data_IF_968201259203
#
_entry.id   IF_968201259203
#
_cell.length_a   1.000
_cell.length_b   1.000
_cell.length_c   1.000
_cell.angle_alpha   90.00
_cell.angle_beta   90.00
_cell.angle_gamma   90.00
#
_symmetry.space_group_name_H-M   'P 1'
#
loop_
_entity.id
_entity.type
_entity.pdbx_description
1 polymer ?
#
# COMPACT_ATOMS: atom_id res chain seq x y z
N UNK A 1 16.87 5.31 -10.87
CA UNK A 1 17.33 5.77 -8.75
C UNK A 1 16.19 5.24 -8.87
N UNK A 2 16.08 4.22 -7.64
CA UNK A 2 14.74 3.97 -7.62
C UNK A 2 13.87 4.98 -6.52
N UNK A 3 12.92 4.57 -6.17
CA UNK A 3 12.10 5.50 -5.54
C UNK A 3 12.05 5.77 -4.22
N UNK A 4 12.65 4.80 -3.27
CA UNK A 4 13.11 4.80 -2.21
C UNK A 4 14.44 5.33 -1.82
N UNK A 5 15.72 5.27 -2.50
CA UNK A 5 16.63 6.03 -2.82
C UNK A 5 16.60 7.22 -3.04
N UNK A 6 15.70 7.68 -3.74
CA UNK A 6 15.37 9.06 -3.88
C UNK A 6 14.96 9.50 -2.82
N UNK A 7 13.81 9.25 -1.72
CA UNK A 7 13.42 9.73 -0.77
C UNK A 7 13.74 9.63 0.19
N UNK A 8 14.84 8.72 0.70
CA UNK A 8 15.65 8.18 1.45
C UNK A 8 16.97 9.80 1.63
N UNK A 9 17.25 10.10 0.30
CA UNK A 9 18.01 10.78 -0.09
C UNK A 9 17.82 12.13 0.55
N UNK A 10 16.73 12.92 0.44
CA UNK A 10 15.55 13.79 0.90
C UNK A 10 15.61 14.13 1.59
N UNK A 11 15.28 12.80 3.29
CA UNK A 11 15.41 12.88 3.98
C UNK A 11 16.78 13.30 4.73
N UNK A 12 17.30 12.64 4.34
CA UNK A 12 19.11 12.57 5.10
C UNK A 12 20.10 14.15 4.61
N UNK A 13 19.50 14.18 3.18
CA UNK A 13 20.39 15.72 2.65
C UNK A 13 19.69 16.97 2.83
N UNK A 14 17.80 17.25 3.26
CA UNK A 14 17.77 18.64 3.09
C UNK A 14 16.78 18.28 4.66
N UNK A 15 15.48 18.88 4.71
CA UNK A 15 14.48 19.52 5.88
C UNK A 15 14.44 18.22 6.89
N UNK A 16 14.38 17.07 6.21
CA UNK A 16 14.63 15.92 7.28
C UNK A 16 12.72 15.84 7.69
N UNK A 17 11.71 16.79 6.96
CA UNK A 17 10.39 17.09 7.51
C UNK A 17 9.58 17.28 7.03
N UNK A 18 10.28 17.56 5.51
CA UNK A 18 8.74 17.82 4.34
C UNK A 18 9.60 17.14 2.62
N UNK A 19 9.03 17.38 2.13
CA UNK A 19 9.23 16.42 0.79
C UNK A 19 9.63 18.04 -0.07
N UNK A 20 10.50 17.98 -0.73
CA UNK A 20 11.45 18.97 -1.25
C UNK A 20 10.92 18.57 -2.87
N UNK A 21 10.71 19.58 -3.59
CA UNK A 21 10.10 20.12 -5.17
C UNK A 21 11.07 19.47 -5.98
N UNK A 22 12.28 19.28 -5.98
CA UNK A 22 13.03 18.63 -7.10
C UNK A 22 14.54 18.53 -6.62
N UNK A 23 15.37 17.89 -7.34
CA UNK A 23 17.02 17.89 -6.87
C UNK A 23 17.26 16.65 -8.04
N UNK A 24 18.30 16.94 -8.74
CA UNK A 24 19.26 16.35 -9.61
C UNK A 24 20.14 15.41 -8.99
N UNK A 25 20.11 14.18 -9.93
CA UNK A 25 21.00 13.32 -9.77
C UNK A 25 22.46 13.02 -8.71
N UNK A 26 22.85 14.19 -9.03
CA UNK A 26 24.14 14.59 -8.63
C UNK A 26 23.19 15.19 -6.71
N UNK A 27 22.37 15.65 -6.56
CA UNK A 27 22.25 16.39 -5.33
C UNK A 27 21.72 17.50 -5.76
N UNK A 28 22.08 18.21 -6.20
CA UNK A 28 22.17 19.63 -7.26
C UNK A 28 20.80 20.36 -6.73
N UNK A 29 20.01 21.46 -6.35
CA UNK A 29 18.81 21.78 -6.97
C UNK A 29 18.84 22.65 -7.69
N UNK A 30 18.69 22.07 -8.72
CA UNK A 30 18.06 22.59 -9.87
C UNK A 30 16.66 22.00 -11.00
N UNK A 31 16.52 22.46 -11.93
CA UNK A 31 15.50 21.96 -13.22
C UNK A 31 16.47 22.01 -14.17
N UNK A 32 16.52 20.70 -15.02
CA UNK A 32 17.43 20.39 -16.03
C UNK A 32 16.90 21.21 -16.95
N UNK A 33 16.11 21.83 -17.27
CA UNK A 33 15.57 22.88 -18.25
C UNK A 33 15.58 24.71 -17.98
N UNK A 34 16.10 24.77 -16.43
CA UNK A 34 16.40 25.96 -15.90
C UNK A 34 17.93 26.21 -15.41
N UNK A 35 18.28 25.32 -15.61
CA UNK A 35 20.20 25.31 -14.39
C UNK A 35 20.03 25.50 -13.15
N UNK A 36 21.81 25.65 -13.06
CA UNK A 36 21.85 26.36 -11.42
C UNK A 36 20.93 27.75 -10.34
N UNK A 37 21.23 28.77 -11.48
CA UNK A 37 20.33 29.75 -11.51
C UNK A 37 19.20 29.98 -10.78
N UNK A 38 18.35 28.77 -11.09
CA UNK A 38 16.99 29.29 -10.37
C UNK A 38 16.85 28.41 -9.32
N UNK A 39 18.19 27.78 -8.56
CA UNK A 39 17.94 26.38 -7.67
C UNK A 39 17.74 27.01 -6.48
N UNK A 40 17.15 28.38 -5.93
CA UNK A 40 16.61 29.23 -4.58
C UNK A 40 15.18 29.24 -4.61
N UNK A 41 14.39 29.07 -6.29
CA UNK A 41 13.31 28.98 -6.43
C UNK A 41 12.28 27.38 -6.02
N UNK A 42 13.42 26.65 -5.99
CA UNK A 42 12.91 24.92 -5.28
C UNK A 42 12.55 25.67 -4.34
N UNK A 43 11.13 24.92 -4.20
CA UNK A 43 10.61 24.57 -2.46
C UNK A 43 10.65 23.55 -2.11
N UNK A 44 11.54 23.52 -0.40
CA UNK A 44 11.65 22.79 0.32
C UNK A 44 10.55 21.91 0.77
N UNK A 45 9.49 22.15 1.00
CA UNK A 45 7.75 21.53 0.77
C UNK A 45 6.96 21.99 -0.32
N UNK A 46 6.64 20.72 -0.89
CA UNK A 46 6.47 20.60 -1.95
C UNK A 46 5.30 19.24 -2.37
N UNK A 47 4.07 19.29 -2.20
CA UNK A 47 2.78 18.14 -2.55
C UNK A 47 3.76 17.53 -3.72
N UNK A 48 3.78 17.76 -4.49
CA UNK A 48 4.17 16.96 -5.53
C UNK A 48 5.22 15.81 -5.72
N UNK A 49 6.12 15.45 -4.69
CA UNK A 49 6.57 14.69 -4.02
C UNK A 49 6.40 13.92 -2.77
N UNK A 50 5.38 13.76 -2.74
CA UNK A 50 4.66 13.15 -1.56
C UNK A 50 3.83 11.53 -2.00
N UNK A 51 4.31 11.21 -3.16
CA UNK A 51 4.25 10.19 -3.81
C UNK A 51 3.98 8.77 -3.18
N UNK A 52 5.28 8.59 -2.39
CA UNK A 52 5.63 7.77 -1.02
C UNK A 52 4.27 7.16 -0.59
N UNK A 53 3.71 8.67 0.14
CA UNK A 53 2.33 8.71 0.86
C UNK A 53 1.57 8.04 0.57
N UNK A 54 0.79 8.09 -0.59
CA UNK A 54 -0.17 7.53 -1.32
C UNK A 54 0.13 5.62 -1.80
N UNK A 55 1.42 5.85 -2.41
CA UNK A 55 2.09 4.59 -2.57
C UNK A 55 1.90 3.17 -1.48
N UNK A 56 2.58 3.90 0.00
CA UNK A 56 2.52 3.27 1.15
C UNK A 56 1.02 2.61 1.81
N UNK A 57 -0.01 3.43 1.16
CA UNK A 57 -1.27 3.39 1.78
C UNK A 57 -2.21 2.83 1.06
N UNK A 58 -2.23 3.33 -0.13
CA UNK A 58 -2.93 2.17 -1.06
C UNK A 58 -2.50 1.04 -1.83
N UNK A 59 -0.71 1.03 -2.20
CA UNK A 59 -0.20 -0.24 -2.73
C UNK A 59 0.43 -0.98 -2.08
N UNK A 60 0.65 -0.59 -0.58
CA UNK A 60 2.00 -1.64 0.16
C UNK A 60 0.85 -2.18 1.08
N UNK A 61 0.32 -1.52 1.54
CA UNK A 61 -1.04 -1.25 2.69
C UNK A 61 -2.38 -2.16 1.44
N UNK A 62 -2.25 -1.79 0.35
CA UNK A 62 -3.60 -2.64 -0.72
C UNK A 62 -4.30 -2.36 -0.57
N UNK A 63 -5.04 -1.63 0.16
CA UNK A 63 -6.45 -0.66 0.36
C UNK A 63 -7.06 -0.07 -0.53
N UNK A 64 -7.57 -0.10 -1.82
CA UNK A 64 -7.59 1.13 -2.43
C UNK A 64 -8.75 1.51 -2.83
N UNK A 65 -9.62 3.01 -3.49
CA UNK A 65 -11.05 2.63 -3.76
C UNK A 65 -11.10 2.96 -5.08
N UNK A 66 -12.12 2.19 -5.93
CA UNK A 66 -12.07 1.90 -7.35
C UNK A 66 -13.52 2.80 -8.09
N UNK A 67 -14.14 3.52 -7.01
CA UNK A 67 -14.99 3.77 -7.30
C UNK A 67 -15.30 5.27 -6.32
N UNK A 68 -15.94 6.59 -6.58
CA UNK A 68 -16.33 7.98 -6.32
C UNK A 68 -16.87 7.41 -4.35
N UNK A 69 -15.60 8.30 -3.54
CA UNK A 69 -15.99 8.04 -2.37
C UNK A 69 -16.11 6.42 -2.16
N UNK A 70 -15.11 5.26 -2.34
CA UNK A 70 -14.98 4.37 -1.88
C UNK A 70 -16.27 3.81 -1.48
N UNK A 71 -17.20 3.87 -2.58
CA UNK A 71 -18.61 2.92 -2.54
C UNK A 71 -18.03 1.05 -3.22
N UNK A 72 -17.02 1.36 -3.91
CA UNK A 72 -16.40 0.47 -4.02
C UNK A 72 -14.68 0.58 -4.05
N UNK A 73 -13.83 -0.55 -3.65
CA UNK A 73 -12.77 -0.36 -2.73
C UNK A 73 -12.19 -1.98 -3.46
N UNK A 74 -10.65 -2.08 -3.51
CA UNK A 74 -9.99 -3.26 -3.64
C UNK A 74 -9.09 -3.62 -2.25
N UNK A 75 -8.67 -4.83 -2.04
CA UNK A 75 -7.65 -5.10 -1.10
C UNK A 75 -6.35 -5.79 -2.26
N UNK A 76 -5.61 -5.28 -2.80
CA UNK A 76 -4.35 -6.28 -3.00
C UNK A 76 -3.41 -5.89 -2.80
N UNK A 77 -2.48 -6.72 -1.47
CA UNK A 77 -1.38 -5.66 -0.76
C UNK A 77 -0.09 -6.03 -1.61
N UNK A 78 0.79 -5.58 -1.43
CA UNK A 78 2.20 -5.42 -2.47
C UNK A 78 2.93 -5.86 -1.26
N UNK A 79 2.84 -6.86 -0.70
CA UNK A 79 3.83 -7.06 0.81
C UNK A 79 5.19 -7.50 0.16
N UNK A 80 5.50 -8.33 -0.90
CA UNK A 80 6.71 -9.24 -0.77
C UNK A 80 7.51 -8.52 -1.26
N UNK A 81 9.12 -8.63 -0.79
CA UNK A 81 9.82 -7.55 -1.27
C UNK A 81 10.00 -6.56 -0.75
N UNK A 82 9.25 -5.95 0.62
CA UNK A 82 9.13 -4.84 1.02
C UNK A 82 10.02 -4.78 1.98
N UNK A 83 10.48 -5.88 2.79
CA UNK A 83 10.89 -6.45 4.27
C UNK A 83 10.64 -5.39 5.29
N UNK A 84 9.00 -5.34 5.02
CA UNK A 84 8.12 -4.75 6.50
C UNK A 84 7.73 -6.28 6.63
N UNK A 85 7.41 -6.20 8.07
CA UNK A 85 6.65 -7.54 8.89
C UNK A 85 5.74 -7.25 8.89
N UNK A 86 5.07 -5.63 9.54
CA UNK A 86 3.87 -5.31 10.13
C UNK A 86 3.78 -3.54 9.41
N UNK A 87 2.53 -3.87 9.10
CA UNK A 87 2.23 -2.60 8.04
C UNK A 87 0.65 -2.01 9.12
N UNK A 88 0.32 -1.24 9.39
CA UNK A 88 -0.79 0.15 9.64
C UNK A 88 -1.00 1.09 8.86
N UNK A 89 -2.26 1.27 8.08
CA UNK A 89 -2.54 2.42 7.25
C UNK A 89 -3.93 2.26 7.34
N UNK A 90 -4.58 3.68 6.19
CA UNK A 90 -6.08 3.66 6.40
C UNK A 90 -6.01 5.58 5.61
N UNK A 91 -7.57 5.24 5.38
CA UNK A 91 -7.70 6.68 4.75
C UNK A 91 -9.18 7.09 5.43
N UNK A 92 -9.65 8.53 4.88
CA UNK A 92 -10.89 8.61 5.65
C UNK A 92 -11.32 9.03 3.87
N UNK A 93 -12.61 8.44 3.32
CA UNK A 93 -13.45 9.06 2.02
C UNK A 93 -14.70 9.66 3.38
N UNK A 94 -15.95 9.99 2.30
CA UNK A 94 -17.29 10.91 2.11
C UNK A 94 -18.23 9.53 2.99
N UNK A 95 -17.75 8.17 2.35
CA UNK A 95 -18.23 7.22 2.78
C UNK A 95 -17.87 6.83 4.46
N UNK A 96 -16.99 7.26 4.84
CA UNK A 96 -16.03 7.03 6.11
C UNK A 96 -14.90 6.25 5.97
N UNK A 97 -14.03 5.66 7.34
CA UNK A 97 -12.64 5.30 7.73
C UNK A 97 -12.50 3.85 6.41
N UNK A 98 -11.37 3.84 6.19
CA UNK A 98 -10.99 2.49 5.83
C UNK A 98 -9.70 2.54 6.15
N UNK A 99 -9.60 1.18 6.93
CA UNK A 99 -8.54 1.17 7.89
C UNK A 99 -7.87 -0.78 7.30
N UNK A 100 -6.36 -0.66 7.02
CA UNK A 100 -6.04 -2.01 6.94
C UNK A 100 -5.00 -2.08 7.92
N UNK A 101 -4.56 -3.59 8.80
CA UNK A 101 -3.53 -4.14 9.48
C UNK A 101 -3.12 -4.79 8.88
N UNK A 102 -1.89 -5.66 8.11
CA UNK A 102 -1.17 -6.60 7.76
C UNK A 102 -0.40 -7.09 8.70
N UNK A 103 0.35 -8.61 8.61
CA UNK A 103 1.40 -8.75 9.32
C UNK A 103 1.90 -9.68 8.30
N UNK A 104 3.20 -9.73 8.18
CA UNK A 104 3.96 -10.96 7.00
C UNK A 104 4.94 -11.49 7.38
N UNK A 105 5.41 -12.85 7.72
CA UNK A 105 6.35 -13.52 8.31
C UNK A 105 7.31 -14.51 7.83
N UNK A 106 8.39 -15.14 8.68
CA UNK A 106 8.59 -16.02 7.55
C UNK A 106 9.62 -16.17 6.23
N UNK A 107 10.08 -15.22 5.41
CA UNK A 107 10.03 -14.86 3.94
C UNK A 107 8.87 -15.12 3.27
N UNK A 108 7.95 -14.46 3.63
CA UNK A 108 6.40 -14.09 2.86
C UNK A 108 6.15 -15.50 2.97
N UNK A 109 5.61 -16.39 4.32
CA UNK A 109 5.21 -17.65 3.84
C UNK A 109 4.03 -17.20 4.72
N UNK A 110 3.74 -16.37 5.48
CA UNK A 110 2.47 -16.34 6.53
C UNK A 110 1.98 -14.67 6.08
N UNK A 111 0.95 -14.68 5.64
CA UNK A 111 0.11 -13.66 5.86
C UNK A 111 -1.17 -13.48 6.32
N UNK A 112 -1.36 -12.15 6.96
CA UNK A 112 -2.83 -12.22 7.94
C UNK A 112 -2.79 -10.39 7.70
N UNK A 113 -4.23 -10.09 7.63
CA UNK A 113 -5.11 -8.62 7.53
C UNK A 113 -6.06 -8.78 8.11
N UNK A 114 -5.91 -7.96 9.17
CA UNK A 114 -7.59 -6.97 9.46
C UNK A 114 -7.98 -5.68 8.64
N UNK A 115 -9.17 -5.57 8.13
CA UNK A 115 -9.95 -4.55 7.34
C UNK A 115 -10.97 -4.00 7.94
N UNK A 116 -10.81 -2.50 7.92
CA UNK A 116 -12.04 -2.05 8.74
C UNK A 116 -12.95 -1.60 7.40
N UNK A 117 -13.79 -1.53 7.06
CA UNK A 117 -14.54 -0.30 5.60
C UNK A 117 -15.99 -0.35 6.42
N UNK A 118 -16.49 0.83 5.80
CA UNK A 118 -17.67 1.57 6.02
C UNK A 118 -18.64 0.34 5.60
N UNK A 119 -19.76 0.50 6.13
CA UNK A 119 -20.99 -0.19 6.30
C UNK A 119 -21.29 -0.37 4.20
N UNK A 120 -22.15 -0.81 3.87
CA UNK A 120 -22.79 -1.38 2.38
C UNK A 120 -21.69 -0.84 1.66
N UNK A 121 -20.25 -1.15 1.83
CA UNK A 121 -19.10 -1.08 0.65
C UNK A 121 -18.62 -2.92 0.74
N UNK A 122 -18.24 -3.16 -0.61
CA UNK A 122 -18.01 -4.66 -0.77
C UNK A 122 -17.52 -4.80 -2.33
N UNK A 123 -16.03 -5.24 -1.80
CA UNK A 123 -15.30 -6.12 -3.06
C UNK A 123 -14.43 -6.51 -2.94
N UNK A 124 -13.43 -7.30 -3.92
CA UNK A 124 -12.45 -8.14 -3.75
C UNK A 124 -11.66 -7.95 -2.71
N UNK A 125 -11.24 -9.24 -2.31
CA UNK A 125 -10.03 -9.45 -1.28
C UNK A 125 -9.17 -10.17 -2.23
N UNK A 126 -7.66 -9.79 -2.16
CA UNK A 126 -6.53 -10.93 -2.80
C UNK A 126 -5.87 -10.71 -1.68
N UNK A 127 -5.26 -12.27 -1.71
CA UNK A 127 -4.46 -12.96 -0.72
C UNK A 127 -2.54 -13.03 -1.33
N UNK A 128 -1.52 -12.34 -0.92
CA UNK A 128 -0.47 -12.70 -1.70
C UNK A 128 0.27 -13.67 -1.69
N UNK A 129 0.75 -13.92 -2.91
CA UNK A 129 1.11 -15.84 -3.43
C UNK A 129 2.79 -15.89 -2.88
N UNK A 130 3.17 -14.26 -2.77
CA UNK A 130 4.63 -14.27 -3.07
C UNK A 130 5.24 -14.46 -3.81
N UNK A 131 5.15 -14.52 -4.92
CA UNK A 131 5.58 -15.28 -5.75
C UNK A 131 5.64 -16.88 -6.01
N UNK A 132 5.50 -17.16 -5.09
CA UNK A 132 4.93 -19.12 -5.29
C UNK A 132 3.72 -19.61 -5.98
N UNK A 133 4.24 -21.05 -6.59
CA UNK A 133 3.03 -21.74 -6.82
C UNK A 133 2.89 -22.46 -5.27
N UNK A 134 1.09 -22.37 -5.15
CA UNK A 134 1.21 -22.88 -4.30
C UNK A 134 -0.03 -24.21 -4.48
N UNK A 135 0.34 -25.15 -3.66
CA UNK A 135 -0.34 -26.75 -4.14
C UNK A 135 -1.68 -26.26 -3.24
N UNK A 136 -1.88 -25.75 -2.52
CA UNK A 136 -3.06 -25.18 -1.62
C UNK A 136 -2.65 -23.88 -0.86
N UNK A 137 -4.12 -22.74 -1.02
CA UNK A 137 -4.22 -21.86 0.18
C UNK A 137 -5.63 -21.71 1.16
N UNK A 138 -4.97 -21.75 2.49
CA UNK A 138 -6.22 -21.68 2.82
C UNK A 138 -6.26 -20.37 3.78
N UNK A 139 -7.76 -20.25 3.43
CA UNK A 139 -8.27 -18.44 3.03
C UNK A 139 -9.62 -18.53 4.30
N UNK A 140 -9.09 -17.97 5.70
CA UNK A 140 -10.69 -17.54 6.69
C UNK A 140 -10.37 -16.39 6.63
N UNK A 141 -11.59 -15.80 6.36
CA UNK A 141 -12.69 -14.65 6.63
C UNK A 141 -13.61 -14.80 7.70
N UNK A 142 -13.49 -13.63 8.42
CA UNK A 142 -14.33 -13.39 9.49
C UNK A 142 -15.11 -11.85 9.32
N UNK A 143 -16.64 -12.20 8.98
CA UNK A 143 -16.83 -10.89 8.00
C UNK A 143 -18.60 -10.98 6.72
N UNK A 144 -19.30 -9.82 6.86
CA UNK A 144 -20.12 -9.95 5.98
C UNK A 144 -19.09 -9.47 4.55
N UNK A 145 -19.27 -10.60 3.06
CA UNK A 145 -18.75 -10.85 1.80
C UNK A 145 -19.42 -11.07 1.10
N UNK A 146 -19.75 -10.00 0.14
CA UNK A 146 -20.19 -10.94 -1.13
C UNK A 146 -19.66 -11.12 -1.96
N UNK A 147 -19.34 -12.54 -2.35
CA UNK A 147 -17.42 -13.44 -2.43
C UNK A 147 -17.33 -12.90 -3.79
N UNK A 148 -16.09 -12.24 -4.05
CA UNK A 148 -15.11 -12.63 -4.91
C UNK A 148 -13.45 -12.35 -4.39
N UNK A 149 -13.13 -13.85 -3.82
CA UNK A 149 -11.52 -14.07 -3.65
C UNK A 149 -10.83 -14.08 -4.57
N UNK A 150 -10.13 -13.74 -5.15
CA UNK A 150 -9.65 -13.45 -6.62
C UNK A 150 -7.90 -14.00 -6.13
N UNK A 151 -7.49 -15.31 -5.62
CA UNK A 151 -5.72 -15.01 -6.15
C UNK A 151 -5.01 -15.26 -7.42
N UNK A 152 -4.21 -14.43 -7.71
CA UNK A 152 -3.52 -15.31 -9.10
C UNK A 152 -3.12 -16.37 -8.78
N UNK A 153 -3.47 -17.47 -9.17
CA UNK A 153 -3.36 -18.70 -9.36
C UNK A 153 -3.57 -19.89 -7.82
N UNK A 154 -4.93 -18.87 -7.27
CA UNK A 154 -5.29 -19.69 -6.15
C UNK A 154 -6.95 -20.77 -6.39
N UNK A 155 -6.61 -21.50 -5.62
CA UNK A 155 -8.51 -21.86 -5.55
C UNK A 155 -8.64 -22.08 -3.99
N UNK A 156 -9.96 -21.33 -4.26
CA UNK A 156 -10.62 -20.95 -2.87
C UNK A 156 -11.15 -22.19 -2.31
N UNK A 157 -10.78 -22.71 -1.00
CA UNK A 157 -11.55 -23.61 -0.43
C UNK A 157 -11.85 -23.03 0.97
N UNK A 158 -13.22 -23.20 0.93
CA UNK A 158 -14.45 -22.86 2.21
C UNK A 158 -14.03 -22.77 3.27
N UNK A 159 -13.34 -22.67 4.48
CA UNK A 159 -13.65 -23.21 5.50
C UNK A 159 -14.78 -22.98 6.42
N UNK A 160 -15.92 -23.91 6.38
CA UNK A 160 -17.20 -24.17 7.19
C UNK A 160 -16.46 -24.13 8.24
N UNK A 161 -17.25 -23.26 9.38
CA UNK A 161 -16.89 -23.06 10.64
C UNK A 161 -17.24 -24.61 11.22
N UNK A 162 -16.33 -25.51 11.66
CA UNK A 162 -16.84 -26.41 12.34
C UNK A 162 -16.87 -25.69 14.02
N UNK A 163 -18.32 -25.85 14.27
CA UNK A 163 -18.71 -26.00 15.33
C UNK A 163 -18.71 -27.54 15.88
N UNK A 164 -17.92 -27.80 16.47
CA UNK A 164 -17.46 -28.83 17.54
C UNK A 164 -18.48 -28.46 18.58
N UNK A 165 -19.40 -29.17 18.75
CA UNK A 165 -20.08 -29.67 20.24
C UNK A 165 -19.70 -30.01 21.04
#
# INVERSE_FOLDING_TARGET
>A
MNLVRCHLYMLNTFSNSTTIKAFYETGELMYPFYGLELGGYISHAHAWSTGPTASLTLHVGGLSPVTDAGKTWEFVPHAAGTDIGELRTGYTLATGDFTVEWTTKNQDSYFIANLETPQNTTDPISVPTFGKSLNSIEVSINGNMDQRCTGYGATVVKGENEVTA
#
